data_IF_370399392642
#
_entry.id   IF_370399392642
#
_cell.length_a   1.000
_cell.length_b   1.000
_cell.length_c   1.000
_cell.angle_alpha   90.00
_cell.angle_beta   90.00
_cell.angle_gamma   90.00
#
_symmetry.space_group_name_H-M   'P 1'
#
loop_
_entity.id
_entity.type
_entity.pdbx_description
1 polymer ?
#
# COMPACT_ATOMS: atom_id res chain seq x y z
N UNK A 1 13.77 -14.35 -2.98
CA UNK A 1 12.96 -13.41 -3.83
C UNK A 1 11.68 -12.68 -2.21
N UNK A 2 12.07 -11.23 -2.56
CA UNK A 2 11.47 -10.54 -1.22
C UNK A 2 10.18 -9.77 -1.71
N UNK A 3 9.12 -9.72 -1.49
CA UNK A 3 8.37 -8.70 -1.84
C UNK A 3 7.49 -7.94 -0.83
N UNK A 4 7.63 -6.80 -1.20
CA UNK A 4 7.36 -5.73 -0.14
C UNK A 4 5.82 -5.04 -0.88
N UNK A 5 4.97 -4.75 0.14
CA UNK A 5 3.41 -3.86 0.08
C UNK A 5 3.71 -2.91 0.92
N UNK A 6 3.06 -1.71 0.20
CA UNK A 6 2.59 -0.78 0.89
C UNK A 6 1.46 -0.89 1.95
N UNK A 7 1.36 -0.94 3.37
CA UNK A 7 0.01 -1.28 3.71
C UNK A 7 -0.35 0.25 4.36
N UNK A 8 -1.66 0.74 4.07
CA UNK A 8 -2.57 1.87 4.42
C UNK A 8 -3.44 1.36 5.65
N UNK A 9 -4.32 0.36 5.46
CA UNK A 9 -5.18 -0.03 6.38
C UNK A 9 -5.92 -1.72 5.90
N UNK A 10 -6.38 -2.39 6.55
CA UNK A 10 -6.66 -3.43 6.09
C UNK A 10 -7.77 -3.94 4.79
N UNK A 11 -8.91 -2.94 4.93
CA UNK A 11 -10.08 -2.32 3.73
C UNK A 11 -9.37 -2.06 2.82
N UNK A 12 -8.20 -0.73 2.41
CA UNK A 12 -8.07 -0.22 1.37
C UNK A 12 -6.84 -1.06 0.69
N UNK A 13 -6.07 -1.94 1.38
CA UNK A 13 -4.63 -3.00 0.88
C UNK A 13 -5.12 -3.83 0.68
N UNK A 14 -6.45 -4.52 1.00
CA UNK A 14 -6.97 -5.34 0.54
C UNK A 14 -6.78 -6.58 -0.66
N UNK A 15 -6.93 -5.53 -1.29
CA UNK A 15 -6.77 -6.10 -3.16
C UNK A 15 -4.95 -6.46 -3.32
N UNK A 16 -4.51 -5.46 -2.92
CA UNK A 16 -3.17 -5.41 -3.14
C UNK A 16 -2.49 -6.47 -2.49
N UNK A 17 -2.82 -6.79 -1.02
CA UNK A 17 -2.23 -7.95 -0.12
C UNK A 17 -2.57 -9.37 -1.06
N UNK A 18 -4.05 -9.27 -1.34
CA UNK A 18 -4.17 -10.84 -2.16
C UNK A 18 -3.36 -10.70 -3.34
N UNK A 19 -2.99 -9.87 -4.20
CA UNK A 19 -2.41 -9.83 -5.58
C UNK A 19 -1.18 -10.35 -5.10
N UNK A 20 -0.65 -9.26 -4.54
CA UNK A 20 1.23 -10.01 -3.61
C UNK A 20 1.13 -10.80 -3.14
N UNK A 21 0.50 -11.52 -2.27
CA UNK A 21 0.11 -12.58 -1.72
C UNK A 21 0.35 -14.09 -2.82
N UNK A 22 -0.53 -13.41 -3.63
CA UNK A 22 -0.84 -15.13 -4.26
C UNK A 22 0.64 -14.76 -5.43
N UNK A 23 1.17 -13.74 -5.89
CA UNK A 23 2.24 -13.84 -6.25
C UNK A 23 3.32 -14.70 -5.96
N UNK A 24 3.19 -14.06 -4.48
CA UNK A 24 4.57 -14.52 -3.75
C UNK A 24 4.71 -16.19 -3.21
N UNK A 25 3.61 -16.55 -2.76
CA UNK A 25 2.94 -18.29 -2.93
C UNK A 25 3.41 -18.65 -4.28
N UNK A 26 2.98 -18.27 -5.17
CA UNK A 26 3.10 -19.14 -6.32
C UNK A 26 5.08 -18.91 -6.76
N UNK A 27 5.98 -18.18 -6.55
CA UNK A 27 7.08 -18.48 -6.45
C UNK A 27 8.28 -18.13 -5.28
N UNK A 28 7.32 -18.65 -3.83
CA UNK A 28 7.83 -19.02 -2.75
C UNK A 28 8.73 -17.62 -2.50
N UNK A 29 8.44 -16.82 -2.50
CA UNK A 29 9.30 -15.29 -2.19
C UNK A 29 8.36 -14.84 -0.88
N UNK A 30 9.24 -14.14 0.21
CA UNK A 30 8.74 -13.72 1.33
C UNK A 30 7.72 -12.23 1.19
N UNK A 31 6.98 -12.21 1.73
CA UNK A 31 5.81 -11.04 1.49
C UNK A 31 5.84 -9.98 3.00
N UNK A 32 6.80 -8.72 2.98
CA UNK A 32 6.86 -7.68 3.59
C UNK A 32 5.88 -6.88 4.03
N UNK A 33 5.10 -6.77 4.51
CA UNK A 33 3.83 -5.34 4.89
C UNK A 33 4.48 -4.31 5.53
N UNK A 34 4.32 -3.41 4.92
CA UNK A 34 5.15 -1.90 5.46
C UNK A 34 3.82 -0.86 5.56
N UNK A 35 4.21 -0.10 6.52
CA UNK A 35 3.18 0.81 7.20
C UNK A 35 4.46 1.87 7.94
N UNK A 36 4.12 3.15 7.03
CA UNK A 36 4.73 4.36 7.34
C UNK A 36 3.89 5.36 7.73
N UNK A 37 3.74 5.69 9.42
CA UNK A 37 2.95 6.29 10.26
C UNK A 37 3.27 7.79 10.31
N UNK A 38 2.87 9.05 9.41
CA UNK A 38 3.05 10.55 9.42
C UNK A 38 3.46 10.62 10.64
N UNK A 39 4.37 11.95 11.03
CA UNK A 39 4.94 11.92 12.03
C UNK A 39 4.45 12.83 12.88
N UNK A 40 3.95 12.63 14.29
CA UNK A 40 2.66 13.25 14.90
C UNK A 40 3.09 14.71 15.62
N UNK A 41 4.49 14.47 15.24
CA UNK A 41 4.43 16.36 15.70
C UNK A 41 4.74 17.12 14.62
N UNK A 42 4.60 16.44 13.39
CA UNK A 42 4.18 17.29 12.24
C UNK A 42 2.44 17.48 11.79
N UNK A 43 1.69 17.00 12.40
CA UNK A 43 0.23 16.72 12.27
C UNK A 43 -0.44 17.59 12.88
N UNK A 44 0.33 17.97 14.07
CA UNK A 44 -0.63 19.29 15.23
C UNK A 44 -0.79 18.69 16.33
N UNK A 45 -0.49 19.27 17.88
CA UNK A 45 -1.09 18.56 18.75
C UNK A 45 -2.14 18.01 19.04
N UNK A 46 -3.28 18.55 18.97
CA UNK A 46 -4.70 18.76 19.12
C UNK A 46 -5.15 17.51 18.92
N UNK A 47 -4.77 16.62 17.61
CA UNK A 47 -5.57 15.11 17.37
C UNK A 47 -4.72 13.88 18.49
N UNK A 48 -3.49 14.50 19.15
CA UNK A 48 -3.06 13.65 20.18
C UNK A 48 -3.97 13.05 21.18
N UNK A 49 -4.36 14.35 21.72
CA UNK A 49 -4.65 14.41 22.98
C UNK A 49 -5.99 13.57 23.17
N UNK A 50 -6.96 13.56 21.94
CA UNK A 50 -8.11 12.89 21.85
C UNK A 50 -8.20 11.01 21.92
N UNK A 51 -6.99 10.81 21.44
CA UNK A 51 -6.98 9.17 20.84
C UNK A 51 -6.44 8.79 22.07
N UNK A 52 -7.11 8.02 22.80
CA UNK A 52 -6.60 6.91 24.06
C UNK A 52 -5.20 6.08 23.22
N UNK A 53 -5.26 5.14 21.95
CA UNK A 53 -5.14 4.73 20.98
C UNK A 53 -3.32 5.60 19.97
N UNK A 54 -2.58 4.85 20.32
CA UNK A 54 -1.39 5.30 19.25
C UNK A 54 -1.77 4.76 18.17
N UNK A 55 -1.77 5.77 17.20
CA UNK A 55 -1.80 5.43 15.70
C UNK A 55 -0.11 4.03 15.51
N UNK A 56 0.42 3.93 16.13
CA UNK A 56 1.73 3.15 16.11
C UNK A 56 0.76 1.54 16.65
N UNK A 57 0.28 1.44 17.61
CA UNK A 57 -0.12 0.57 18.38
C UNK A 57 -1.26 0.18 17.46
N UNK A 58 -2.12 0.74 16.87
CA UNK A 58 -2.97 0.04 15.97
C UNK A 58 -2.83 -0.38 14.48
N UNK A 59 -1.42 0.47 13.90
CA UNK A 59 -0.91 -0.36 12.95
C UNK A 59 -0.17 -1.73 12.96
N UNK A 60 0.04 -1.39 14.55
CA UNK A 60 0.95 -2.78 14.35
C UNK A 60 0.29 -4.00 14.78
N UNK A 61 -0.83 -3.76 15.53
CA UNK A 61 -2.05 -4.51 15.38
C UNK A 61 -2.82 -5.25 14.14
N UNK A 62 -3.04 -4.24 13.13
CA UNK A 62 -3.44 -4.51 12.18
C UNK A 62 -2.68 -5.16 11.18
N UNK A 63 -1.10 -4.92 11.31
CA UNK A 63 -0.26 -5.62 10.29
C UNK A 63 -0.14 -7.23 11.10
N UNK A 64 -0.24 -6.98 11.95
CA UNK A 64 0.19 -8.55 12.86
C UNK A 64 -1.36 -9.36 12.77
N UNK A 65 -2.54 -8.73 12.41
CA UNK A 65 -3.37 -10.02 11.72
C UNK A 65 -3.23 -10.07 10.38
N UNK A 66 -3.11 -9.59 9.98
CA UNK A 66 -2.84 -9.71 8.98
C UNK A 66 -2.07 -10.50 8.44
N UNK A 67 -0.58 -10.42 8.73
CA UNK A 67 0.34 -11.53 8.54
C UNK A 67 0.41 -12.63 9.30
N UNK A 68 -0.91 -13.21 10.48
CA UNK A 68 -1.64 -14.28 10.96
C UNK A 68 -2.22 -14.79 9.90
N UNK A 69 -3.25 -13.61 9.21
CA UNK A 69 -4.40 -14.69 8.30
C UNK A 69 -2.89 -14.55 6.92
N UNK A 70 -1.78 -14.63 6.93
CA UNK A 70 -1.62 -14.84 5.62
C UNK A 70 -0.25 -16.30 5.63
N UNK A 71 -0.19 -16.15 6.74
CA UNK A 71 0.69 -17.49 7.11
C UNK A 71 -0.10 -18.73 7.37
N UNK A 72 -1.89 -18.58 7.45
CA UNK A 72 -2.51 -19.40 7.89
C UNK A 72 -2.26 -20.18 6.27
N UNK A 73 -2.59 -19.36 5.28
CA UNK A 73 -2.65 -18.88 3.75
C UNK A 73 -1.09 -19.91 3.49
N UNK A 74 -0.08 -20.12 3.96
CA UNK A 74 0.97 -20.77 3.58
C UNK A 74 1.85 -19.78 2.59
N UNK A 75 1.19 -18.15 2.95
CA UNK A 75 2.77 -17.27 2.72
C UNK A 75 3.51 -16.96 3.77
N UNK A 76 5.05 -17.05 3.43
CA UNK A 76 5.74 -16.22 4.58
C UNK A 76 5.65 -14.63 4.32
N UNK A 77 5.14 -14.21 5.84
CA UNK A 77 5.05 -12.63 5.57
C UNK A 77 5.40 -11.99 6.74
N UNK A 78 6.36 -11.14 7.32
CA UNK A 78 6.51 -10.11 7.75
C UNK A 78 5.79 -9.19 8.04
N UNK A 79 6.08 -7.99 8.66
CA UNK A 79 5.41 -6.66 8.67
C UNK A 79 6.54 -5.63 9.31
N UNK A 80 6.57 -4.38 9.13
CA UNK A 80 7.00 -3.25 9.66
C UNK A 80 6.30 -2.46 9.72
N UNK A 81 6.64 -1.68 10.82
CA UNK A 81 5.91 -0.60 10.88
C UNK A 81 7.10 1.04 11.43
N UNK A 82 7.26 1.89 10.85
CA UNK A 82 7.98 2.95 11.08
C UNK A 82 7.00 4.30 11.13
N UNK A 83 7.47 5.50 11.75
CA UNK A 83 7.12 6.37 11.78
C UNK A 83 8.23 7.41 10.98
N UNK A 84 7.41 8.72 9.99
CA UNK A 84 8.15 9.17 8.94
C UNK A 84 7.23 9.91 7.89
N UNK A 85 7.74 10.37 7.07
CA UNK A 85 7.40 11.07 6.19
C UNK A 85 7.31 9.52 4.78
N UNK A 86 5.88 9.46 4.94
CA UNK A 86 5.14 8.07 3.72
C UNK A 86 6.07 7.38 3.19
N UNK A 87 6.13 8.52 1.95
CA UNK A 87 6.70 8.20 0.52
C UNK A 87 7.73 7.65 0.67
N UNK A 88 8.70 8.41 0.98
CA UNK A 88 9.81 8.37 1.60
C UNK A 88 10.81 6.88 2.54
N UNK A 89 9.50 7.33 3.41
CA UNK A 89 10.01 6.21 4.62
C UNK A 89 9.55 4.48 3.62
N UNK A 90 8.65 4.22 2.63
CA UNK A 90 8.34 3.12 2.09
C UNK A 90 9.28 3.03 1.17
N UNK A 91 9.61 3.55 0.39
CA UNK A 91 11.32 3.57 -0.55
C UNK A 91 12.28 2.85 0.40
N UNK A 92 12.30 3.82 1.63
CA UNK A 92 13.60 3.26 2.80
C UNK A 92 13.44 2.36 3.24
N UNK A 93 12.59 1.80 3.71
CA UNK A 93 12.34 0.49 3.86
C UNK A 93 12.22 -1.10 3.00
N UNK A 94 11.62 -0.20 1.87
CA UNK A 94 11.42 -1.61 0.68
C UNK A 94 13.07 -1.87 0.66
N UNK A 95 14.07 -0.83 0.62
CA UNK A 95 15.19 -0.84 0.21
C UNK A 95 15.99 -1.72 1.03
N UNK A 96 16.09 -1.38 2.20
CA UNK A 96 16.81 -1.66 3.11
C UNK A 96 16.10 -3.05 3.76
N UNK A 97 15.24 -3.43 2.99
CA UNK A 97 14.95 -5.19 3.27
C UNK A 97 15.21 -5.83 2.23
N UNK A 98 15.96 -5.10 1.21
CA UNK A 98 16.42 -5.79 -0.51
C UNK A 98 14.78 -6.62 -0.82
N UNK A 99 13.94 -5.64 -1.06
CA UNK A 99 12.49 -6.18 -1.90
C UNK A 99 13.09 -5.72 -3.52
N UNK A 100 12.57 -6.82 -3.90
CA UNK A 100 12.63 -7.11 -5.58
C UNK A 100 11.56 -6.41 -6.01
N UNK A 101 10.04 -6.61 -5.62
CA UNK A 101 8.81 -5.76 -6.23
C UNK A 101 8.54 -5.35 -4.39
N UNK A 102 8.38 -3.68 -5.13
CA UNK A 102 7.51 -2.76 -4.02
C UNK A 102 5.62 -3.10 -4.72
N UNK A 103 4.70 -3.25 -4.19
CA UNK A 103 3.31 -3.52 -4.34
C UNK A 103 2.65 -2.20 -4.15
N UNK A 104 2.05 -1.54 -4.68
CA UNK A 104 1.37 -0.13 -3.96
C UNK A 104 -0.34 -0.13 -4.77
N UNK A 105 -1.33 -0.31 -3.70
CA UNK A 105 -2.44 0.00 -4.05
C UNK A 105 -3.09 1.62 -4.47
N UNK A 106 -3.43 1.53 -5.64
CA UNK A 106 -4.25 3.33 -5.48
C UNK A 106 -5.15 3.28 -6.37
N UNK A 107 -5.63 4.30 -6.19
CA UNK A 107 -7.03 4.55 -6.20
C UNK A 107 -7.19 5.02 -7.55
N UNK A 108 -9.20 4.65 -7.99
CA UNK A 108 -9.04 5.09 -9.46
C UNK A 108 -8.31 6.62 -10.02
N UNK A 109 -7.75 6.35 -10.64
CA UNK A 109 -6.98 8.07 -11.41
C UNK A 109 -7.31 8.15 -12.53
N UNK A 110 -8.44 7.33 -13.06
CA UNK A 110 -9.29 7.48 -14.88
C UNK A 110 -10.69 8.27 -13.91
N UNK A 111 -11.01 8.91 -13.46
CA UNK A 111 -12.46 9.37 -13.13
C UNK A 111 -12.73 10.80 -14.15
N UNK A 112 -13.28 11.04 -14.81
CA UNK A 112 -13.69 11.92 -15.56
C UNK A 112 -13.60 13.10 -15.12
N UNK A 113 -13.24 13.51 -13.61
CA UNK A 113 -12.30 14.79 -13.06
C UNK A 113 -11.20 14.96 -13.27
N UNK A 114 -10.95 15.56 -14.27
CA UNK A 114 -9.46 15.66 -15.21
C UNK A 114 -8.71 16.86 -14.49
N UNK A 115 -9.74 17.84 -14.12
CA UNK A 115 -9.13 19.06 -13.76
C UNK A 115 -8.74 19.29 -12.07
N UNK A 116 -9.76 18.16 -11.35
CA UNK A 116 -10.07 18.26 -9.86
C UNK A 116 -8.73 16.84 -9.32
N UNK A 117 -8.22 16.20 -10.39
CA UNK A 117 -7.46 14.99 -9.30
C UNK A 117 -6.07 15.28 -8.81
N UNK A 118 -6.20 15.46 -7.88
CA UNK A 118 -4.99 15.51 -6.88
C UNK A 118 -4.65 14.05 -7.41
N UNK A 119 -3.63 13.78 -8.17
CA UNK A 119 -3.08 12.47 -8.40
C UNK A 119 -2.36 12.07 -6.85
N UNK A 120 -2.82 10.87 -6.09
CA UNK A 120 -2.14 10.29 -5.13
C UNK A 120 -0.83 10.71 -4.74
N UNK A 121 -0.01 11.39 -4.08
CA UNK A 121 0.91 12.11 -3.99
C UNK A 121 2.04 11.61 -3.88
N UNK A 122 1.54 10.22 -3.01
CA UNK A 122 2.33 8.69 -2.58
C UNK A 122 2.92 8.59 -3.69
N UNK A 123 2.25 7.89 -4.38
CA UNK A 123 2.09 6.51 -5.73
C UNK A 123 2.80 7.61 -6.71
N UNK A 124 2.88 8.96 -7.21
CA UNK A 124 3.47 10.02 -8.11
C UNK A 124 4.81 9.70 -7.37
N UNK A 125 5.09 10.30 -6.23
CA UNK A 125 6.03 10.21 -5.52
C UNK A 125 7.37 8.78 -5.52
N UNK A 126 6.46 7.76 -5.65
CA UNK A 126 7.09 6.56 -5.83
C UNK A 126 7.47 5.82 -7.08
N UNK A 127 6.59 6.61 -7.97
CA UNK A 127 6.66 6.46 -9.63
C UNK A 127 7.87 7.04 -9.93
N UNK A 128 8.21 8.41 -9.58
CA UNK A 128 9.60 9.13 -10.26
C UNK A 128 10.71 8.88 -8.79
N UNK A 129 10.75 8.09 -7.69
CA UNK A 129 11.59 7.91 -7.32
C UNK A 129 12.06 6.50 -6.77
N UNK A 130 11.23 5.35 -6.92
CA UNK A 130 11.21 4.43 -6.39
C UNK A 130 12.46 3.08 -7.46
N UNK A 131 13.42 3.10 -6.81
CA UNK A 131 14.75 2.40 -7.45
C UNK A 131 14.82 0.68 -7.68
N UNK A 132 13.23 0.06 -6.96
CA UNK A 132 13.22 -1.60 -7.37
C UNK A 132 11.82 -1.22 -7.98
N UNK A 133 11.20 -2.71 -8.74
CA UNK A 133 10.19 -2.93 -9.20
C UNK A 133 9.03 -2.29 -8.56
N UNK A 134 8.19 -1.51 -9.19
CA UNK A 134 6.56 -0.87 -8.79
C UNK A 134 5.65 -1.91 -9.22
N UNK A 135 5.24 -2.26 -8.71
CA UNK A 135 3.62 -2.78 -9.31
C UNK A 135 2.33 -2.05 -8.32
N UNK A 136 2.34 -0.97 -9.56
CA UNK A 136 0.51 -0.43 -9.07
C UNK A 136 -0.66 -1.32 -9.50
N UNK A 137 -1.45 -1.49 -7.65
CA UNK A 137 -2.66 -2.39 -8.21
C UNK A 137 -3.77 -1.52 -7.96
N UNK A 138 -4.60 -1.68 -8.81
CA UNK A 138 -5.73 -0.98 -8.53
C UNK A 138 -6.84 -1.18 -7.68
N UNK A 139 -7.42 -0.73 -6.74
CA UNK A 139 -8.26 -1.10 -5.64
C UNK A 139 -9.84 -0.41 -5.78
N UNK A 140 -10.60 -1.01 -5.52
CA UNK A 140 -12.04 -0.52 -5.25
C UNK A 140 -12.84 0.26 -6.67
N UNK A 141 -14.22 -0.18 -6.94
CA UNK A 141 -14.82 0.58 -7.90
C UNK A 141 -14.47 -0.03 -9.04
N UNK A 142 -13.77 -1.22 -9.24
CA UNK A 142 -12.52 -1.57 -10.79
C UNK A 142 -14.00 -2.43 -11.21
N UNK A 143 -14.61 -2.90 -10.92
CA UNK A 143 -15.82 -3.98 -11.67
C UNK A 143 -16.58 -2.59 -12.94
N UNK A 144 -17.41 -1.33 -11.96
CA UNK A 144 -18.31 -0.36 -12.51
C UNK A 144 -16.99 0.12 -13.59
N UNK A 145 -15.88 0.88 -12.80
CA UNK A 145 -15.36 1.73 -13.86
C UNK A 145 -14.06 0.59 -14.88
N UNK A 146 -14.15 -0.60 -15.10
CA UNK A 146 -13.67 -1.07 -15.94
C UNK A 146 -14.85 -1.34 -17.15
N UNK A 147 -15.96 -1.14 -16.77
CA UNK A 147 -17.20 -1.46 -17.56
C UNK A 147 -16.91 -0.22 -18.46
N UNK A 148 -16.98 1.00 -17.80
CA UNK A 148 -17.13 2.50 -18.41
C UNK A 148 -15.57 2.22 -19.16
N UNK A 149 -14.82 2.30 -19.05
CA UNK A 149 -13.51 2.23 -19.26
C UNK A 149 -13.41 1.62 -20.63
N UNK A 150 -13.96 0.54 -20.80
CA UNK A 150 -13.86 -0.08 -21.87
C UNK A 150 -14.80 0.37 -23.01
N UNK A 151 -15.85 0.59 -22.83
CA UNK A 151 -17.09 1.71 -23.25
C UNK A 151 -15.78 2.39 -24.01
N UNK A 152 -15.80 3.63 -23.16
CA UNK A 152 -14.62 4.69 -23.82
C UNK A 152 -13.37 4.75 -24.62
N UNK A 153 -12.58 2.95 -24.31
CA UNK A 153 -11.66 2.76 -25.64
C UNK A 153 -12.26 1.93 -26.91
N UNK A 154 -13.58 1.69 -26.65
CA UNK A 154 -14.50 1.29 -27.95
C UNK A 154 -14.85 2.44 -28.72
N UNK A 155 -15.00 3.65 -28.09
CA UNK A 155 -15.62 4.84 -28.57
C UNK A 155 -14.16 5.77 -29.20
N UNK A 156 -13.14 5.83 -28.77
CA UNK A 156 -12.17 6.08 -29.64
C UNK A 156 -11.45 4.95 -30.72
#
# INVERSE_FOLDING_TARGET
>A
MKYAVAFSSPKRSARTIELAARQAKSVGAELILLRIIPDPEKVGVVAQLISSDRPIDKAQLQIDQCIKDLTAQGVKASGIVRVGEVARGIIKVAVEVNADVLYVGTTNVGGRHLFMMKRDPIVHYLVDHCPITLCLVRHDGASESLAELAEEVELN
#
